data_IF_415754243522
#
_entry.id   IF_415754243522
#
_cell.length_a   1.000
_cell.length_b   1.000
_cell.length_c   1.000
_cell.angle_alpha   90.00
_cell.angle_beta   90.00
_cell.angle_gamma   90.00
#
_symmetry.space_group_name_H-M   'P 1'
#
loop_
_entity.id
_entity.type
_entity.pdbx_description
1 polymer ?
#
# COMPACT_ATOMS: atom_id res chain seq x y z
N UNK A 1 15.87 -2.29 19.33
CA UNK A 1 15.46 -1.15 18.06
C UNK A 1 17.57 -0.02 18.38
N UNK A 2 17.33 0.55 17.18
CA UNK A 2 18.47 1.23 16.92
C UNK A 2 18.20 2.70 18.12
N UNK A 3 18.70 3.29 18.95
CA UNK A 3 18.59 5.12 18.95
C UNK A 3 17.67 5.92 18.25
N UNK A 4 16.76 6.39 18.35
CA UNK A 4 16.54 7.67 17.77
C UNK A 4 16.87 8.81 18.50
N UNK A 5 17.44 9.55 17.97
CA UNK A 5 18.01 11.00 18.06
C UNK A 5 16.75 11.92 17.11
N UNK A 6 15.82 12.84 18.30
CA UNK A 6 15.11 13.49 17.80
C UNK A 6 15.42 14.56 16.16
N UNK A 7 15.13 14.74 15.73
CA UNK A 7 15.33 15.61 14.54
C UNK A 7 17.17 14.84 14.01
N UNK A 8 17.14 13.92 14.31
CA UNK A 8 18.50 13.27 13.19
C UNK A 8 18.29 11.87 13.28
N UNK A 9 16.98 11.15 12.94
CA UNK A 9 16.88 9.82 12.57
C UNK A 9 16.43 9.47 11.04
N UNK A 10 17.59 9.11 10.63
CA UNK A 10 17.38 8.71 9.21
C UNK A 10 15.89 8.04 8.98
N UNK A 11 15.26 7.41 9.93
CA UNK A 11 14.30 6.67 9.52
C UNK A 11 12.58 7.75 9.54
N UNK A 12 13.17 8.49 10.21
CA UNK A 12 12.32 9.78 10.12
C UNK A 12 11.79 10.80 8.63
N UNK A 13 13.03 10.87 7.94
CA UNK A 13 12.89 11.15 6.68
C UNK A 13 12.25 10.49 5.50
N UNK A 14 12.35 9.22 5.58
CA UNK A 14 12.10 7.96 4.70
C UNK A 14 10.18 7.82 4.55
N UNK A 15 9.78 8.49 6.26
CA UNK A 15 8.02 8.50 6.07
C UNK A 15 7.38 9.79 5.81
N UNK A 16 8.11 11.14 5.87
CA UNK A 16 7.87 12.38 5.23
C UNK A 16 7.09 12.13 4.17
N UNK A 17 7.45 10.75 2.91
CA UNK A 17 6.49 10.47 1.94
C UNK A 17 5.50 10.13 2.15
N UNK A 18 5.17 9.53 3.00
CA UNK A 18 3.96 8.36 3.57
C UNK A 18 2.68 9.49 4.19
N UNK A 19 3.51 10.10 4.93
CA UNK A 19 2.56 11.14 6.17
C UNK A 19 2.22 12.36 5.82
N UNK A 20 0.44 12.00 5.42
CA UNK A 20 -0.25 12.93 4.61
C UNK A 20 -0.60 14.32 5.48
N UNK A 21 0.08 13.97 6.49
CA UNK A 21 0.14 15.39 7.75
C UNK A 21 1.26 16.31 7.37
N UNK A 22 2.19 15.96 7.38
CA UNK A 22 3.19 16.29 6.48
C UNK A 22 2.80 17.36 5.77
N UNK A 23 2.94 18.62 5.62
CA UNK A 23 3.05 19.87 4.97
C UNK A 23 4.29 19.95 4.16
N UNK A 24 5.12 19.45 3.66
CA UNK A 24 5.91 19.67 3.00
C UNK A 24 6.69 19.67 1.55
N UNK A 25 7.29 20.64 0.91
CA UNK A 25 8.08 19.82 -0.38
C UNK A 25 8.09 18.56 -0.84
N UNK A 26 7.95 17.05 0.21
CA UNK A 26 8.29 16.10 0.65
C UNK A 26 7.09 15.24 0.70
N UNK A 27 6.27 15.85 0.64
CA UNK A 27 4.51 14.94 0.12
C UNK A 27 4.25 14.64 -1.15
N UNK A 28 5.00 13.97 -1.16
CA UNK A 28 5.25 12.81 -2.85
C UNK A 28 4.88 11.98 -3.15
N UNK A 29 4.37 11.37 -1.96
CA UNK A 29 3.91 9.66 -2.14
C UNK A 29 2.00 10.05 -1.39
N UNK A 30 0.99 9.73 -2.40
CA UNK A 30 -0.31 9.50 -2.22
C UNK A 30 -0.73 7.97 -2.23
N UNK A 31 -1.91 8.09 -1.62
CA UNK A 31 -2.66 6.73 -1.36
C UNK A 31 -3.27 6.81 -2.60
N UNK A 32 -3.63 5.70 -3.17
CA UNK A 32 -4.87 5.01 -4.11
C UNK A 32 -6.30 5.79 -3.57
N UNK A 33 -7.07 5.93 -4.04
CA UNK A 33 -8.50 6.30 -3.66
C UNK A 33 -9.30 4.77 -3.97
N UNK A 34 -8.79 4.36 -5.05
CA UNK A 34 -9.63 2.59 -5.32
C UNK A 34 -9.17 1.37 -4.13
N UNK A 35 -7.95 1.46 -3.85
CA UNK A 35 -7.61 0.91 -2.47
C UNK A 35 -8.30 1.24 -1.62
N UNK A 36 -8.51 2.58 -1.21
CA UNK A 36 -9.27 2.91 0.22
C UNK A 36 -10.69 2.44 -0.28
N UNK A 37 -11.45 2.65 -1.34
CA UNK A 37 -12.50 2.16 -1.34
C UNK A 37 -13.08 0.32 -1.50
N UNK A 38 -11.63 -0.41 -1.00
CA UNK A 38 -11.57 -2.12 -1.07
C UNK A 38 -11.73 -1.97 0.81
N UNK A 39 -11.80 -1.00 1.59
CA UNK A 39 -12.16 -1.29 2.88
C UNK A 39 -13.54 -1.12 3.02
N UNK A 40 -13.42 -1.95 4.10
CA UNK A 40 -15.23 -1.96 4.97
C UNK A 40 -15.07 -1.12 5.98
N UNK A 41 -17.09 -1.05 5.68
CA UNK A 41 -16.82 -0.06 7.13
C UNK A 41 -17.09 -0.51 8.13
N UNK A 42 -16.36 0.54 9.37
CA UNK A 42 -15.93 -0.64 10.59
C UNK A 42 -14.21 -0.54 10.47
N UNK A 43 -13.75 -0.83 9.15
CA UNK A 43 -12.44 -1.43 9.36
C UNK A 43 -11.32 0.15 10.20
N UNK A 44 -10.87 -0.44 10.74
CA UNK A 44 -9.85 0.12 12.21
C UNK A 44 -9.10 1.19 11.07
N UNK A 45 -8.71 0.42 9.99
CA UNK A 45 -7.51 1.06 9.48
C UNK A 45 -8.14 2.53 8.33
N UNK A 46 -9.32 2.34 8.19
CA UNK A 46 -9.96 3.86 7.45
C UNK A 46 -9.91 5.30 7.70
N UNK A 47 -9.38 5.32 9.02
CA UNK A 47 -9.14 6.65 9.61
C UNK A 47 -7.93 7.01 9.29
N UNK A 48 -7.45 6.28 9.13
CA UNK A 48 -5.56 6.50 8.68
C UNK A 48 -6.02 7.51 7.09
N UNK A 49 -6.84 7.25 6.25
CA UNK A 49 -6.93 7.49 5.24
C UNK A 49 -7.36 9.08 5.34
N UNK A 50 -6.45 10.44 4.92
CA UNK A 50 -7.31 11.56 4.90
C UNK A 50 -6.70 12.28 3.71
N UNK A 51 -8.09 12.82 3.12
CA UNK A 51 -7.85 14.04 2.28
C UNK A 51 -7.00 15.15 2.47
N UNK A 52 -6.24 15.32 1.89
CA UNK A 52 -5.00 16.82 1.97
C UNK A 52 -5.34 17.63 1.12
N UNK A 53 -5.08 18.90 1.32
CA UNK A 53 -5.18 20.02 0.78
C UNK A 53 -5.33 20.40 -0.89
N UNK A 54 -4.91 19.61 -1.50
CA UNK A 54 -4.37 19.56 -3.24
C UNK A 54 -5.92 18.75 -3.64
N UNK A 55 -6.41 18.20 -2.85
CA UNK A 55 -7.28 16.55 -3.50
C UNK A 55 -6.71 15.29 -3.25
N UNK A 56 -5.49 15.33 -3.13
CA UNK A 56 -4.77 13.78 -2.02
C UNK A 56 -4.70 13.33 -1.32
N UNK A 57 -5.43 11.63 -1.57
CA UNK A 57 -5.31 10.84 -0.57
C UNK A 57 -4.14 10.67 -0.31
N UNK A 58 -4.03 11.01 1.49
CA UNK A 58 -2.98 10.84 2.32
C UNK A 58 -3.46 9.38 2.98
N UNK A 59 -2.40 8.56 4.12
CA UNK A 59 -2.21 7.65 4.67
C UNK A 59 -1.41 7.82 5.67
N UNK A 60 -2.12 7.91 6.92
CA UNK A 60 -1.42 8.25 8.43
C UNK A 60 -0.46 7.28 9.26
N UNK A 61 -0.43 5.85 8.42
CA UNK A 61 0.05 4.82 9.14
C UNK A 61 1.52 4.98 9.70
N UNK A 62 2.67 6.00 8.60
CA UNK A 62 3.24 6.25 9.11
C UNK A 62 3.77 7.93 9.81
N UNK A 63 2.38 8.26 10.24
CA UNK A 63 2.87 9.93 11.48
C UNK A 63 3.90 9.48 12.27
N UNK A 64 4.50 10.97 11.95
CA UNK A 64 5.84 11.03 12.83
C UNK A 64 5.44 11.45 14.05
N UNK A 65 6.09 11.29 15.01
CA UNK A 65 6.17 11.94 16.46
C UNK A 65 6.57 12.97 16.71
N UNK A 66 5.84 14.08 17.46
CA UNK A 66 6.07 15.20 17.86
C UNK A 66 7.80 15.80 18.38
N UNK A 67 8.40 14.77 18.43
CA UNK A 67 10.22 14.91 17.96
C UNK A 67 10.62 14.37 16.83
N UNK A 68 9.66 14.36 15.68
CA UNK A 68 10.51 14.01 14.58
C UNK A 68 10.87 12.62 14.56
N UNK A 69 10.70 11.53 15.33
CA UNK A 69 10.82 10.23 15.27
C UNK A 69 9.95 8.99 14.40
N UNK A 70 10.83 8.25 13.97
CA UNK A 70 9.13 7.30 13.20
C UNK A 70 10.01 6.10 13.47
N UNK A 71 9.19 5.05 13.81
CA UNK A 71 9.77 3.58 14.11
C UNK A 71 10.02 3.09 12.60
N UNK A 72 10.69 2.45 11.78
CA UNK A 72 10.98 1.59 10.55
C UNK A 72 10.24 0.04 11.04
N UNK A 73 9.51 0.01 10.43
CA UNK A 73 8.97 -1.71 10.49
C UNK A 73 9.55 -2.68 9.33
N UNK A 74 10.53 -3.36 9.99
CA UNK A 74 10.84 -4.74 9.49
C UNK A 74 10.42 -5.78 9.10
N UNK A 75 9.75 -5.95 10.07
CA UNK A 75 8.85 -7.73 10.13
C UNK A 75 7.70 -7.05 10.98
N UNK A 76 6.48 -7.65 10.85
CA UNK A 76 5.23 -7.78 12.06
C UNK A 76 4.47 -9.07 11.88
N UNK A 77 4.12 -9.48 12.61
CA UNK A 77 2.96 -10.24 12.50
C UNK A 77 2.31 -10.58 11.92
N UNK A 78 1.41 -9.36 11.17
CA UNK A 78 0.50 -9.61 10.40
C UNK A 78 0.35 -9.76 8.75
N UNK A 79 2.11 -9.73 8.62
CA UNK A 79 3.06 -10.55 7.34
C UNK A 79 2.77 -11.71 7.47
N UNK A 80 3.01 -12.26 8.36
CA UNK A 80 3.19 -14.05 8.63
C UNK A 80 1.77 -14.51 8.92
N UNK A 81 0.54 -14.21 9.40
CA UNK A 81 -0.75 -14.19 8.57
C UNK A 81 -1.05 -14.87 7.75
N UNK A 82 -0.79 -13.56 6.58
CA UNK A 82 -1.30 -13.58 5.42
C UNK A 82 0.15 -14.76 4.71
N UNK A 83 1.09 -14.80 4.96
CA UNK A 83 1.83 -16.06 4.33
C UNK A 83 1.54 -16.95 5.04
N UNK A 84 0.98 -17.72 5.94
CA UNK A 84 0.31 -18.73 6.48
C UNK A 84 -0.94 -19.04 5.69
N UNK A 85 -1.96 -18.00 5.19
CA UNK A 85 -2.53 -18.40 4.75
C UNK A 85 -3.01 -18.39 3.40
N UNK A 86 -2.04 -18.03 2.65
CA UNK A 86 -1.51 -17.82 1.01
C UNK A 86 -0.84 -19.28 0.88
N UNK A 87 -0.13 -19.82 1.94
CA UNK A 87 0.84 -20.82 2.21
C UNK A 87 -0.10 -21.94 2.11
N UNK A 88 -1.25 -21.81 2.90
CA UNK A 88 -2.11 -23.19 3.15
C UNK A 88 -3.15 -23.49 1.94
N UNK A 89 -3.80 -22.53 1.36
CA UNK A 89 -4.13 -22.18 0.54
C UNK A 89 -3.76 -22.89 -1.12
N UNK A 90 -2.52 -22.74 -1.25
CA UNK A 90 -1.48 -22.89 -2.88
C UNK A 90 -1.18 -24.85 -2.04
N UNK A 91 -1.53 -25.00 -0.97
CA UNK A 91 -0.85 -26.02 -0.45
C UNK A 91 -2.22 -27.25 -0.70
N UNK A 92 -3.09 -26.42 -0.66
CA UNK A 92 -4.45 -27.58 -1.65
C UNK A 92 -5.16 -27.95 -0.14
N UNK A 93 -4.87 -26.94 1.33
CA UNK A 93 -5.56 -27.20 2.43
C UNK A 93 -7.13 -26.66 2.46
N UNK A 94 -8.24 -27.39 3.12
CA UNK A 94 -9.52 -27.05 3.05
C UNK A 94 -9.46 -25.32 3.17
N UNK A 95 -10.49 -24.71 2.13
CA UNK A 95 -10.32 -23.47 1.96
C UNK A 95 -10.98 -22.54 3.23
N UNK A 96 -11.67 -23.51 4.64
CA UNK A 96 -11.90 -23.20 5.78
C UNK A 96 -11.32 -22.80 6.39
N UNK A 97 -9.77 -24.05 6.24
CA UNK A 97 -9.07 -23.90 7.45
C UNK A 97 -8.09 -23.00 7.26
N UNK A 98 -7.51 -23.17 5.85
CA UNK A 98 -6.71 -22.53 5.15
C UNK A 98 -6.68 -20.64 5.35
N UNK A 99 -8.07 -20.44 5.47
CA UNK A 99 -8.32 -18.62 5.77
C UNK A 99 -8.06 -18.33 7.55
N UNK A 100 -8.06 -19.37 8.06
CA UNK A 100 -8.17 -19.21 9.60
C UNK A 100 -7.13 -18.07 9.98
N UNK A 101 -5.64 -18.40 9.52
CA UNK A 101 -4.91 -16.89 9.94
C UNK A 101 -5.45 -15.70 9.49
N UNK A 102 -5.81 -15.54 8.09
CA UNK A 102 -6.75 -14.45 7.28
C UNK A 102 -7.71 -14.02 8.21
N UNK A 103 -8.56 -14.77 8.97
CA UNK A 103 -9.85 -14.17 9.87
C UNK A 103 -9.34 -14.04 10.64
N UNK A 104 -7.71 -14.42 11.78
CA UNK A 104 -7.48 -13.73 12.90
C UNK A 104 -6.96 -12.15 12.71
N UNK A 105 -6.58 -12.09 11.28
CA UNK A 105 -5.89 -10.60 11.37
C UNK A 105 -7.21 -9.88 10.67
N UNK A 106 -8.18 -10.07 10.22
CA UNK A 106 -9.59 -9.53 9.92
C UNK A 106 -10.22 -9.03 10.51
N UNK A 107 -10.38 -10.17 12.06
CA UNK A 107 -10.82 -9.74 13.27
C UNK A 107 -10.37 -8.68 13.78
N UNK A 108 -8.79 -8.79 14.06
CA UNK A 108 -8.14 -7.69 14.59
C UNK A 108 -8.26 -6.54 13.51
N UNK A 109 -8.52 -6.60 12.83
CA UNK A 109 -8.95 -5.32 11.70
C UNK A 109 -10.79 -4.90 12.31
N UNK A 110 -11.62 -5.58 12.69
CA UNK A 110 -12.90 -4.85 12.90
C UNK A 110 -14.13 -5.39 11.68
N UNK A 111 -13.17 -6.19 10.60
CA UNK A 111 -13.77 -6.55 9.26
C UNK A 111 -14.66 -7.62 9.51
N UNK A 112 -14.24 -9.14 10.19
CA UNK A 112 -15.13 -9.84 10.35
C UNK A 112 -14.37 -10.41 9.24
N UNK A 113 -14.86 -12.43 9.68
CA UNK A 113 -14.53 -13.38 8.78
C UNK A 113 -14.82 -13.35 7.15
N UNK A 114 -13.67 -14.21 6.50
CA UNK A 114 -14.00 -14.16 5.11
C UNK A 114 -14.78 -15.38 4.97
N UNK A 115 -16.02 -15.17 3.51
CA UNK A 115 -16.67 -16.30 3.45
C UNK A 115 -16.31 -16.77 2.21
N UNK A 116 -15.52 -18.41 2.69
CA UNK A 116 -14.76 -18.89 1.23
C UNK A 116 -16.43 -19.97 0.74
N UNK A 117 -17.47 -20.11 1.15
CA UNK A 117 -18.52 -20.69 0.47
C UNK A 117 -18.74 -20.50 -1.01
N UNK A 118 -18.59 -21.15 -1.57
CA UNK A 118 -18.59 -20.76 -3.32
C UNK A 118 -17.24 -20.57 -3.80
N UNK A 119 -16.22 -19.90 -3.07
CA UNK A 119 -15.27 -19.38 -3.71
C UNK A 119 -14.37 -20.45 -3.89
N UNK A 120 -13.60 -20.18 -4.92
CA UNK A 120 -12.39 -20.97 -5.36
C UNK A 120 -11.06 -20.63 -5.36
N UNK A 121 -10.05 -21.73 -5.03
CA UNK A 121 -8.77 -21.45 -4.66
C UNK A 121 -8.27 -20.11 -5.10
N UNK A 122 -8.14 -19.55 -6.40
CA UNK A 122 -7.67 -18.28 -6.73
C UNK A 122 -8.65 -17.36 -6.75
N UNK A 123 -10.04 -16.99 -6.23
CA UNK A 123 -10.70 -16.05 -5.78
C UNK A 123 -10.11 -16.12 -3.97
N UNK A 124 -9.41 -16.95 -3.00
CA UNK A 124 -9.13 -17.13 -2.02
C UNK A 124 -7.89 -16.22 -2.07
N UNK A 125 -6.73 -16.79 -2.92
CA UNK A 125 -5.49 -16.33 -2.84
C UNK A 125 -5.70 -14.75 -3.41
N UNK A 126 -6.64 -14.76 -4.13
CA UNK A 126 -6.75 -13.03 -4.89
C UNK A 126 -7.34 -11.94 -3.94
N UNK A 127 -7.89 -12.68 -2.37
CA UNK A 127 -8.55 -11.44 -1.29
C UNK A 127 -6.92 -11.43 -0.47
N UNK A 128 -6.46 -13.04 -0.15
CA UNK A 128 -5.18 -12.68 0.30
C UNK A 128 -4.40 -11.77 -0.16
N UNK A 129 -4.02 -11.73 -1.24
CA UNK A 129 -3.37 -10.72 -2.16
C UNK A 129 -3.72 -9.26 -1.37
N UNK A 130 -5.01 -9.17 -1.80
CA UNK A 130 -5.92 -7.94 -1.58
C UNK A 130 -5.90 -7.12 -0.16
N UNK A 131 -5.46 -8.40 0.82
CA UNK A 131 -5.65 -8.03 2.31
C UNK A 131 -4.41 -7.76 2.16
N UNK A 132 -3.02 -8.58 1.85
CA UNK A 132 -1.47 -7.71 2.06
C UNK A 132 -1.29 -6.19 1.77
N UNK A 133 -2.38 -5.93 0.59
CA UNK A 133 -2.32 -4.90 0.02
C UNK A 133 -2.69 -3.84 0.70
N UNK A 134 -3.98 -4.14 1.59
CA UNK A 134 -4.67 -3.36 2.76
C UNK A 134 -3.45 -2.77 3.60
N UNK A 135 -2.82 -4.23 4.24
CA UNK A 135 -2.35 -4.42 5.02
C UNK A 135 -0.82 -3.69 5.55
N UNK A 136 -0.10 -3.71 4.35
CA UNK A 136 1.06 -3.88 4.40
C UNK A 136 1.33 -2.76 3.26
N UNK A 137 0.57 -1.81 3.50
CA UNK A 137 0.25 -0.58 2.52
C UNK A 137 2.10 0.23 2.88
N UNK A 138 2.42 0.73 2.27
CA UNK A 138 3.91 1.51 2.27
C UNK A 138 4.79 0.71 3.16
N UNK A 139 4.83 -0.70 3.34
CA UNK A 139 6.00 -1.38 4.43
C UNK A 139 6.96 -2.18 2.86
N UNK A 140 6.49 -1.86 1.60
CA UNK A 140 7.49 -2.20 0.29
C UNK A 140 7.37 -3.57 0.14
N UNK A 141 6.20 -4.25 0.17
CA UNK A 141 5.82 -5.70 -0.60
C UNK A 141 5.26 -4.88 -1.66
N UNK A 142 4.52 -4.39 -1.59
CA UNK A 142 3.46 -4.10 -3.45
C UNK A 142 4.52 -4.52 -4.69
N UNK A 143 5.18 -4.42 -4.68
CA UNK A 143 6.43 -4.79 -5.80
C UNK A 143 6.69 -6.01 -5.76
N UNK A 144 7.24 -6.64 -4.81
CA UNK A 144 7.45 -8.13 -4.62
C UNK A 144 6.24 -8.99 -4.60
N UNK A 145 5.20 -8.44 -4.28
CA UNK A 145 4.03 -9.27 -4.74
C UNK A 145 3.71 -9.95 -6.03
N UNK A 146 3.99 -8.11 -7.15
CA UNK A 146 3.48 -8.03 -7.99
C UNK A 146 4.93 -9.27 -8.71
N UNK A 147 5.59 -9.05 -8.60
CA UNK A 147 6.88 -10.16 -9.50
C UNK A 147 6.74 -11.37 -9.10
N UNK A 148 6.56 -12.05 -7.92
CA UNK A 148 6.35 -13.39 -7.34
C UNK A 148 5.41 -13.69 -8.14
N UNK A 149 4.10 -13.03 -8.27
CA UNK A 149 2.49 -13.65 -8.36
C UNK A 149 2.69 -13.37 -9.59
N UNK A 150 3.57 -13.36 -10.83
CA UNK A 150 3.49 -12.48 -12.15
C UNK A 150 1.94 -12.06 -12.72
N UNK A 151 1.83 -10.79 -11.63
CA UNK A 151 0.63 -9.96 -12.21
C UNK A 151 1.49 -8.41 -12.59
N UNK A 152 0.44 -7.80 -13.03
CA UNK A 152 0.91 -6.69 -13.61
C UNK A 152 0.67 -5.58 -12.24
N UNK A 153 1.16 -3.68 -12.23
CA UNK A 153 0.94 -2.91 -11.80
C UNK A 153 -0.50 -2.76 -11.90
N UNK A 154 -1.53 -2.86 -11.46
CA UNK A 154 -2.91 -2.28 -11.70
C UNK A 154 -3.16 -0.65 -11.22
N UNK A 155 -3.05 0.09 -12.25
CA UNK A 155 -3.53 2.03 -11.42
C UNK A 155 -4.78 1.78 -12.64
N UNK A 156 -5.70 3.05 -12.48
CA UNK A 156 -7.18 3.21 -13.09
C UNK A 156 -6.77 4.58 -12.46
N UNK A 157 -7.56 5.11 -13.75
CA UNK A 157 -7.94 7.24 -13.65
C UNK A 157 -9.45 7.05 -12.74
N UNK A 158 -9.04 7.86 -12.10
CA UNK A 158 -10.97 8.12 -11.58
C UNK A 158 -11.77 8.29 -12.43
N UNK A 159 -12.77 7.84 -11.58
CA UNK A 159 -14.36 7.73 -12.85
C UNK A 159 -14.86 9.17 -12.57
N UNK A 160 -15.70 9.35 -13.55
CA UNK A 160 -15.95 10.51 -13.41
C UNK A 160 -16.70 11.29 -12.52
N UNK A 161 -17.29 10.27 -12.28
CA UNK A 161 -18.09 10.43 -10.64
C UNK A 161 -17.37 10.33 -9.31
N UNK A 162 -16.56 10.00 -9.73
CA UNK A 162 -14.92 9.90 -8.27
C UNK A 162 -14.53 11.76 -8.41
N UNK A 163 -13.87 11.93 -9.49
CA UNK A 163 -13.49 12.95 -9.88
C UNK A 163 -14.82 14.85 -9.68
N UNK A 164 -15.56 14.39 -9.66
CA UNK A 164 -16.40 15.06 -9.40
C UNK A 164 -17.47 15.18 -8.16
N UNK A 165 -16.81 14.41 -7.28
CA UNK A 165 -17.62 14.06 -6.18
C UNK A 165 -16.63 15.15 -4.97
N UNK A 166 -16.90 16.00 -4.91
CA UNK A 166 -15.57 16.92 -3.33
C UNK A 166 -15.91 15.85 -2.28
N UNK A 167 -14.86 16.47 -1.75
CA UNK A 167 -14.59 15.38 -0.45
C UNK A 167 -13.12 16.96 0.40
N UNK A 168 -13.62 16.22 1.94
CA UNK A 168 -13.05 17.53 2.80
C UNK A 168 -11.26 16.92 2.90
N UNK A 169 -10.91 18.45 2.05
CA UNK A 169 -9.51 18.22 2.42
C UNK A 169 -8.84 18.85 3.63
N UNK A 170 -8.52 18.41 3.91
CA UNK A 170 -7.18 18.67 5.07
C UNK A 170 -6.46 20.30 4.91
N UNK A 171 -6.41 21.09 5.17
CA UNK A 171 -5.41 22.34 4.72
C UNK A 171 -4.94 22.48 6.13
N UNK A 172 -3.49 23.30 6.05
CA UNK A 172 -2.27 24.14 7.45
C UNK A 172 -3.00 25.05 7.88
N UNK A 173 -2.73 24.24 9.08
CA UNK A 173 -3.78 24.96 10.19
C UNK A 173 -4.82 23.93 10.58
N UNK A 174 -5.03 22.96 10.39
CA UNK A 174 -6.47 22.34 10.69
C UNK A 174 -7.66 22.76 9.83
N UNK A 175 -7.97 23.35 8.96
CA UNK A 175 -9.01 23.90 8.36
C UNK A 175 -9.12 22.84 7.64
N UNK A 176 -10.71 22.76 6.93
CA UNK A 176 -11.34 21.76 5.98
C UNK A 176 -11.58 22.30 4.65
N UNK A 177 -11.47 21.83 3.34
CA UNK A 177 -11.89 22.82 2.12
C UNK A 177 -12.26 21.79 1.38
N UNK A 178 -13.62 21.90 0.46
CA UNK A 178 -13.62 21.00 -0.72
C UNK A 178 -12.80 21.09 -1.80
N UNK A 179 -12.56 20.23 -2.49
CA UNK A 179 -11.39 19.45 -3.32
C UNK A 179 -12.28 18.47 -4.26
N UNK A 180 -12.00 18.40 -5.62
CA UNK A 180 -11.59 16.92 -6.19
C UNK A 180 -10.95 15.97 -5.72
N UNK A 181 -10.94 14.94 -5.57
CA UNK A 181 -10.23 14.06 -5.44
C UNK A 181 -9.42 14.29 -6.61
N UNK A 182 -7.80 13.57 -6.29
CA UNK A 182 -6.63 13.55 -7.59
C UNK A 182 -6.49 11.91 -7.37
N UNK A 183 -6.52 10.84 -8.29
CA UNK A 183 -6.05 9.90 -8.34
C UNK A 183 -4.46 9.70 -9.34
N UNK A 184 -4.31 8.85 -9.61
CA UNK A 184 -2.57 8.82 -9.98
C UNK A 184 -2.75 9.20 -11.30
N UNK A 185 -1.45 10.01 -11.56
CA UNK A 185 -1.18 10.49 -12.69
C UNK A 185 -0.11 9.58 -13.89
N UNK A 186 0.07 8.64 -13.28
CA UNK A 186 0.91 7.68 -13.77
C UNK A 186 0.01 6.03 -13.73
N UNK A 187 -0.57 6.29 -15.35
CA UNK A 187 -1.38 5.23 -15.46
C UNK A 187 -0.69 3.93 -16.62
N UNK A 188 0.48 4.29 -17.21
CA UNK A 188 1.41 3.46 -18.02
C UNK A 188 2.83 3.95 -17.50
N UNK A 189 3.48 2.74 -18.13
CA UNK A 189 5.30 3.18 -17.94
C UNK A 189 5.56 4.19 -18.66
N UNK A 190 6.45 4.49 -17.98
CA UNK A 190 7.36 6.25 -19.03
C UNK A 190 7.09 6.22 -20.38
N UNK A 191 7.04 4.85 -21.52
CA UNK A 191 7.11 5.08 -22.82
C UNK A 191 5.91 5.35 -23.32
N UNK A 192 4.90 5.04 -22.31
CA UNK A 192 3.43 5.15 -22.69
C UNK A 192 2.93 3.83 -22.44
N UNK A 193 3.53 2.83 -22.73
CA UNK A 193 3.02 1.44 -22.71
C UNK A 193 2.13 1.26 -21.70
N UNK A 194 1.12 0.35 -21.99
CA UNK A 194 0.29 -0.14 -20.26
C UNK A 194 1.10 -1.04 -19.46
N UNK A 195 0.75 -0.96 -18.34
CA UNK A 195 1.49 -2.08 -17.38
C UNK A 195 1.25 -3.22 -17.76
N UNK A 196 2.25 -4.52 -18.53
CA UNK A 196 2.42 -5.63 -18.32
C UNK A 196 2.93 -6.56 -17.29
N UNK A 197 2.46 -7.83 -17.24
CA UNK A 197 3.18 -8.78 -16.28
C UNK A 197 4.95 -8.90 -16.78
N UNK A 198 5.39 -9.06 -15.70
CA UNK A 198 7.16 -9.81 -16.33
C UNK A 198 7.90 -8.52 -16.52
N UNK A 199 7.46 -7.17 -16.61
CA UNK A 199 8.27 -6.22 -17.59
C UNK A 199 9.47 -6.24 -16.72
N UNK A 200 10.05 -5.60 -17.47
CA UNK A 200 11.87 -4.88 -17.43
C UNK A 200 11.79 -4.01 -16.36
N UNK A 201 10.51 -3.34 -16.41
CA UNK A 201 10.78 -1.89 -15.85
C UNK A 201 10.36 -2.37 -14.53
N UNK A 202 9.80 -3.48 -14.07
CA UNK A 202 10.20 -3.53 -12.33
C UNK A 202 10.93 -4.22 -11.76
N UNK A 203 12.28 -4.04 -12.30
CA UNK A 203 13.50 -4.78 -11.99
C UNK A 203 14.76 -3.24 -12.46
N UNK A 204 15.43 -2.88 -11.18
CA UNK A 204 16.45 -2.20 -10.96
C UNK A 204 17.24 -2.43 -11.96
N UNK A 205 17.62 -1.63 -12.99
CA UNK A 205 18.97 -1.77 -13.81
C UNK A 205 19.97 -2.07 -13.71
N UNK A 206 20.76 -3.14 -14.04
CA UNK A 206 22.45 -3.02 -13.73
C UNK A 206 23.20 -1.71 -14.41
N UNK A 207 23.87 -1.01 -12.78
CA UNK A 207 24.41 -0.15 -13.05
C UNK A 207 25.55 0.21 -13.97
N UNK A 208 25.40 1.09 -15.07
CA UNK A 208 26.24 1.25 -16.17
C UNK A 208 27.79 0.71 -15.75
N UNK A 209 28.49 1.20 -14.42
CA UNK A 209 29.74 0.95 -13.75
C UNK A 209 29.94 -0.52 -14.20
N UNK A 210 29.38 -1.09 -13.56
CA UNK A 210 29.31 -2.60 -13.47
C UNK A 210 29.19 -3.31 -14.45
N UNK A 211 28.64 -2.80 -15.63
CA UNK A 211 28.78 -3.48 -16.81
C UNK A 211 30.00 -3.07 -17.58
N UNK A 212 30.65 -1.87 -17.20
CA UNK A 212 31.95 -1.70 -17.91
C UNK A 212 32.95 -2.10 -17.20
N UNK A 213 32.95 -2.40 -15.86
CA UNK A 213 33.68 -3.06 -15.00
C UNK A 213 33.95 -5.09 -15.27
N UNK A 214 32.61 -5.22 -15.15
CA UNK A 214 32.52 -7.10 -15.35
C UNK A 214 32.75 -7.36 -17.03
N UNK A 215 33.21 -8.20 -17.30
CA UNK A 215 33.00 -8.94 -18.52
C UNK A 215 32.37 -9.48 -19.10
N UNK A 216 31.63 -10.21 -17.93
CA UNK A 216 30.85 -11.37 -17.17
C UNK A 216 29.34 -10.90 -17.76
N UNK A 217 29.03 -9.47 -18.06
CA UNK A 217 27.70 -8.97 -18.17
C UNK A 217 27.26 -8.69 -19.80
#
# INVERSE_FOLDING_TARGET
GFPQIPSQSDASYNFYYLDATYVGAYSSFMADPHLKDTFTEGDIRLPLFQWMREGYLGYKKFHMRADDTADLVLMRAAEMYLIEAEAKVRDGVALAQAVAPLNTLRNARGVGDYEVTGKSQEDVINEILMERRRELLGEGFGITDILRTQKAVERAALSDEMQKTEVDCWQEGGSFEKRNPLGHWFLNFPNGKPFTVNSTYYLYAIPQKEINANPNI
#
